data_IF_901424099731
#
_entry.id   IF_901424099731
#
_cell.length_a   1.000
_cell.length_b   1.000
_cell.length_c   1.000
_cell.angle_alpha   90.00
_cell.angle_beta   90.00
_cell.angle_gamma   90.00
#
_symmetry.space_group_name_H-M   'P 1'
#
loop_
_entity.id
_entity.type
_entity.pdbx_description
1 polymer ?
#
# COMPACT_ATOMS: atom_id res chain seq x y z
N UNK A 1 16.01 -11.08 -17.85
CA UNK A 1 16.52 -9.40 -17.83
C UNK A 1 15.49 -8.09 -17.30
N UNK A 2 15.15 -7.82 -16.52
CA UNK A 2 14.54 -6.32 -16.47
C UNK A 2 15.07 -5.42 -16.79
N UNK A 3 14.61 -4.45 -17.98
CA UNK A 3 15.26 -3.51 -18.08
C UNK A 3 15.46 -2.50 -16.98
N UNK A 4 16.96 -2.18 -17.20
CA UNK A 4 17.28 -0.55 -16.20
C UNK A 4 16.36 0.18 -16.76
N UNK A 5 15.69 1.01 -16.35
CA UNK A 5 14.96 1.87 -17.01
C UNK A 5 16.15 3.04 -16.95
N UNK A 6 15.92 4.13 -18.41
CA UNK A 6 16.11 5.12 -18.31
C UNK A 6 16.31 6.27 -17.70
N UNK A 7 17.39 6.03 -16.32
CA UNK A 7 17.78 7.53 -15.27
C UNK A 7 17.48 8.31 -15.90
N UNK A 8 16.18 9.38 -16.03
CA UNK A 8 16.69 10.69 -16.99
C UNK A 8 17.17 11.50 -15.60
N UNK A 9 18.54 12.33 -15.67
CA UNK A 9 19.30 13.23 -15.23
C UNK A 9 18.64 14.59 -15.18
N UNK A 10 17.04 14.67 -14.62
CA UNK A 10 16.86 16.28 -14.68
C UNK A 10 17.01 17.40 -13.57
N UNK A 11 18.03 18.04 -13.93
CA UNK A 11 17.81 19.18 -13.10
C UNK A 11 16.77 19.74 -12.42
N UNK A 12 16.80 19.84 -10.90
CA UNK A 12 15.74 19.94 -10.42
C UNK A 12 16.62 21.40 -9.05
N UNK A 13 15.40 22.67 -9.23
CA UNK A 13 15.89 23.56 -8.49
C UNK A 13 15.09 23.94 -8.00
N UNK A 14 15.83 24.27 -6.73
CA UNK A 14 14.37 24.54 -5.33
C UNK A 14 14.99 25.70 -4.57
N UNK A 15 14.05 26.74 -4.11
CA UNK A 15 14.56 27.87 -3.14
C UNK A 15 14.35 27.09 -1.65
N UNK A 16 15.67 27.31 -1.11
CA UNK A 16 15.57 26.46 0.58
C UNK A 16 15.87 28.11 0.98
N UNK A 17 15.41 28.14 2.63
CA UNK A 17 16.26 29.38 3.63
C UNK A 17 17.84 28.98 3.33
N UNK A 18 18.50 30.56 3.59
CA UNK A 18 19.54 30.25 3.58
C UNK A 18 20.71 29.33 4.73
N UNK A 19 20.09 29.68 5.83
CA UNK A 19 20.47 28.45 7.24
C UNK A 19 20.37 27.23 6.56
N UNK A 20 19.40 26.59 5.89
CA UNK A 20 19.76 25.04 5.43
C UNK A 20 20.68 24.95 4.54
N UNK A 21 20.76 25.75 3.37
CA UNK A 21 22.22 25.71 2.47
C UNK A 21 23.11 25.79 3.15
N UNK A 22 23.73 26.64 3.87
CA UNK A 22 24.52 26.52 5.00
C UNK A 22 24.88 25.30 5.83
N UNK A 23 23.70 24.46 6.55
CA UNK A 23 23.94 23.70 6.77
C UNK A 23 24.67 22.25 6.24
N UNK A 24 23.89 22.66 4.94
CA UNK A 24 24.52 21.27 3.59
C UNK A 24 25.87 21.35 3.54
N UNK A 25 26.02 22.72 3.16
CA UNK A 25 27.56 22.85 3.02
C UNK A 25 28.05 22.77 4.27
N UNK A 26 28.19 22.34 5.32
CA UNK A 26 29.01 22.45 6.82
C UNK A 26 28.88 20.67 6.37
N UNK A 27 27.74 20.05 6.38
CA UNK A 27 27.86 18.38 5.90
C UNK A 27 28.45 18.11 4.99
N UNK A 28 28.57 18.63 4.00
CA UNK A 28 29.32 18.35 2.75
C UNK A 28 30.89 18.76 2.85
N UNK A 29 31.28 19.86 3.69
CA UNK A 29 32.81 20.37 4.13
C UNK A 29 32.75 19.27 5.24
N UNK A 30 32.54 18.52 5.87
CA UNK A 30 32.66 17.66 6.94
C UNK A 30 32.55 15.92 6.07
N UNK A 31 32.73 16.18 4.85
CA UNK A 31 32.69 14.52 4.04
C UNK A 31 31.72 13.78 4.64
N UNK A 32 30.85 14.33 5.39
CA UNK A 32 29.38 13.21 5.70
C UNK A 32 28.69 13.10 4.48
N UNK A 33 28.67 14.11 2.99
CA UNK A 33 28.47 13.98 1.84
C UNK A 33 29.53 13.93 1.16
N UNK A 34 29.06 13.45 -0.07
CA UNK A 34 30.32 13.76 -1.60
C UNK A 34 30.05 14.88 -1.91
N UNK A 35 28.38 15.45 -2.11
CA UNK A 35 27.94 16.80 -2.75
C UNK A 35 26.68 17.24 -1.99
N UNK A 36 26.22 18.35 -2.70
CA UNK A 36 24.82 18.83 -2.17
C UNK A 36 23.86 18.07 -2.54
N UNK A 37 24.13 17.87 -3.86
CA UNK A 37 23.39 16.93 -4.62
C UNK A 37 23.02 15.40 -3.93
N UNK A 38 24.04 15.10 -3.75
CA UNK A 38 24.01 13.59 -3.17
C UNK A 38 23.26 13.71 -1.24
N UNK A 39 23.38 14.85 -1.15
CA UNK A 39 22.86 15.22 0.57
C UNK A 39 21.52 15.04 0.10
N UNK A 40 21.00 15.88 -0.92
CA UNK A 40 19.39 16.10 -1.25
C UNK A 40 18.75 14.99 -1.77
N UNK A 41 19.85 13.66 -2.70
CA UNK A 41 19.04 12.50 -3.08
C UNK A 41 18.99 11.83 -2.08
N UNK A 42 19.77 11.79 -0.89
CA UNK A 42 19.51 10.83 0.12
C UNK A 42 18.24 11.12 0.61
N UNK A 43 18.70 12.57 1.49
CA UNK A 43 17.03 13.36 2.16
C UNK A 43 16.35 13.04 1.64
N UNK A 44 15.83 13.21 -0.25
CA UNK A 44 14.52 12.88 -0.15
C UNK A 44 14.14 11.43 -0.36
N UNK A 45 14.89 10.30 -0.69
CA UNK A 45 14.54 9.46 -0.84
C UNK A 45 14.27 8.57 0.95
N UNK A 46 15.37 8.95 1.89
CA UNK A 46 14.70 8.99 3.12
C UNK A 46 13.33 9.34 3.34
N UNK A 47 13.19 10.41 3.29
CA UNK A 47 11.63 11.28 3.42
C UNK A 47 10.85 10.34 2.66
N UNK A 48 10.58 9.92 1.49
CA UNK A 48 10.17 9.31 0.88
C UNK A 48 9.68 7.86 1.57
N UNK A 49 11.01 7.41 1.63
CA UNK A 49 10.56 5.95 3.20
C UNK A 49 9.88 6.42 4.08
N UNK A 50 10.04 7.33 4.97
CA UNK A 50 9.14 7.28 5.74
C UNK A 50 7.68 7.36 5.81
N UNK A 51 7.79 8.03 4.47
CA UNK A 51 6.04 8.49 3.91
C UNK A 51 5.37 7.30 3.83
N UNK A 52 6.09 6.50 3.29
CA UNK A 52 5.58 4.85 2.43
C UNK A 52 5.30 4.15 3.47
N UNK A 53 6.36 4.63 4.50
CA UNK A 53 6.20 3.45 5.85
C UNK A 53 5.18 3.57 7.32
N UNK A 54 4.47 4.91 7.03
CA UNK A 54 3.89 5.79 7.57
C UNK A 54 2.54 5.30 7.21
N UNK A 55 2.18 5.28 5.70
CA UNK A 55 1.34 5.10 5.02
C UNK A 55 0.56 3.28 5.20
N UNK A 56 2.41 2.62 4.97
CA UNK A 56 1.82 1.23 5.04
C UNK A 56 1.45 0.86 6.52
N UNK A 57 1.90 1.59 7.63
CA UNK A 57 0.93 1.07 8.71
C UNK A 57 0.38 1.56 9.51
N UNK A 58 -0.61 2.95 8.85
CA UNK A 58 -2.08 3.10 8.80
C UNK A 58 -3.01 2.36 8.05
N UNK A 59 -2.91 1.92 7.07
CA UNK A 59 -2.99 0.74 6.33
C UNK A 59 -3.17 -0.27 7.29
N UNK A 60 -1.96 -1.14 7.70
CA UNK A 60 -2.09 -2.16 8.09
C UNK A 60 -3.12 -2.10 9.41
N UNK A 61 -3.14 -0.96 10.42
CA UNK A 61 -3.67 -0.43 11.47
C UNK A 61 -5.79 -0.83 11.28
N UNK A 62 -5.56 -0.26 9.89
CA UNK A 62 -7.46 0.04 9.27
C UNK A 62 -7.47 -1.45 8.79
N UNK A 63 -6.93 -1.79 8.18
CA UNK A 63 -6.86 -2.93 7.44
C UNK A 63 -7.97 -4.68 8.58
N UNK A 64 -7.43 -4.69 9.59
CA UNK A 64 -8.32 -5.51 10.37
C UNK A 64 -9.91 -4.98 10.22
N UNK A 65 -10.08 -3.77 10.70
CA UNK A 65 -11.24 -3.26 10.62
C UNK A 65 -12.13 -3.02 9.61
N UNK A 66 -11.46 -2.69 8.32
CA UNK A 66 -11.96 -3.17 6.70
C UNK A 66 -12.21 -4.56 6.70
N UNK A 67 -11.38 -5.83 6.84
CA UNK A 67 -11.57 -6.74 6.82
C UNK A 67 -12.93 -7.42 7.97
N UNK A 68 -12.88 -6.68 8.79
CA UNK A 68 -14.23 -6.82 10.26
C UNK A 68 -15.56 -6.80 9.44
N UNK A 69 -15.23 -5.20 8.78
CA UNK A 69 -16.63 -4.30 7.62
C UNK A 69 -16.70 -5.73 6.90
N UNK A 70 -15.82 -5.95 6.16
CA UNK A 70 -16.03 -6.73 4.55
C UNK A 70 -16.70 -8.15 5.08
N UNK A 71 -15.91 -8.86 6.07
CA UNK A 71 -16.68 -9.99 6.77
C UNK A 71 -18.13 -10.20 7.03
N UNK A 72 -18.74 -9.26 7.56
CA UNK A 72 -19.83 -8.55 8.47
C UNK A 72 -20.44 -8.38 7.08
N UNK A 73 -20.14 -7.79 6.27
CA UNK A 73 -20.91 -7.25 5.21
C UNK A 73 -21.29 -8.43 3.98
N UNK A 74 -20.10 -9.43 3.89
CA UNK A 74 -20.27 -10.82 3.25
C UNK A 74 -21.02 -11.82 3.77
N UNK A 75 -21.06 -12.03 5.32
CA UNK A 75 -21.80 -12.67 5.77
C UNK A 75 -23.07 -12.49 5.89
N UNK A 76 -23.73 -11.23 6.32
CA UNK A 76 -25.16 -10.52 6.03
C UNK A 76 -25.83 -10.78 4.38
N UNK A 77 -24.57 -10.73 3.21
CA UNK A 77 -24.55 -11.14 1.91
C UNK A 77 -25.54 -12.58 1.76
N UNK A 78 -24.58 -13.43 2.31
CA UNK A 78 -24.56 -14.92 2.90
C UNK A 78 -25.76 -15.34 3.33
N UNK A 79 -26.58 -14.47 4.32
CA UNK A 79 -27.27 -14.69 5.45
C UNK A 79 -28.76 -14.48 4.50
N UNK A 80 -28.35 -13.70 3.98
CA UNK A 80 -29.36 -12.33 2.82
C UNK A 80 -29.96 -13.71 1.39
N UNK A 81 -29.13 -14.56 1.68
CA UNK A 81 -28.65 -15.25 -0.10
C UNK A 81 -28.85 -14.23 -1.06
N UNK A 82 -28.01 -13.15 -1.29
CA UNK A 82 -27.93 -12.37 -2.19
C UNK A 82 -25.97 -12.45 -2.81
N UNK A 83 -26.16 -13.10 -3.59
CA UNK A 83 -25.13 -13.60 -4.38
C UNK A 83 -24.65 -12.94 -5.83
N UNK A 84 -25.82 -11.58 -5.97
CA UNK A 84 -25.55 -10.92 -7.13
C UNK A 84 -24.08 -10.70 -7.60
N UNK A 85 -23.10 -10.34 -7.07
CA UNK A 85 -22.23 -9.73 -7.25
C UNK A 85 -20.64 -10.73 -7.32
N UNK A 86 -21.25 -12.51 -7.07
CA UNK A 86 -19.92 -13.04 -6.77
C UNK A 86 -19.71 -13.43 -8.53
N UNK A 87 -18.36 -14.16 -8.97
CA UNK A 87 -18.76 -14.86 -9.64
C UNK A 87 -19.20 -15.97 -10.25
N UNK A 88 -19.06 -16.32 -11.43
CA UNK A 88 -19.62 -17.51 -12.23
C UNK A 88 -19.24 -18.83 -11.43
N UNK A 89 -17.92 -18.54 -11.09
CA UNK A 89 -16.88 -20.25 -10.41
C UNK A 89 -17.62 -20.36 -9.08
N UNK A 90 -17.47 -18.75 -8.54
CA UNK A 90 -17.94 -18.72 -7.02
C UNK A 90 -19.82 -19.44 -6.46
N UNK A 91 -20.33 -18.72 -7.94
CA UNK A 91 -21.70 -18.88 -7.86
C UNK A 91 -22.05 -20.10 -7.94
N UNK A 92 -21.07 -21.31 -9.00
CA UNK A 92 -21.45 -22.44 -9.06
C UNK A 92 -21.13 -23.77 -7.76
N UNK A 93 -19.71 -22.63 -7.39
CA UNK A 93 -19.46 -23.80 -5.87
C UNK A 93 -20.10 -23.08 -4.83
N UNK A 94 -21.14 -22.26 -4.50
CA UNK A 94 -21.86 -22.13 -3.78
C UNK A 94 -23.06 -22.76 -3.69
N UNK A 95 -23.74 -23.19 -5.09
CA UNK A 95 -24.74 -24.13 -5.62
C UNK A 95 -24.59 -25.81 -5.10
N UNK A 96 -23.06 -26.03 -5.65
CA UNK A 96 -22.90 -27.18 -4.59
C UNK A 96 -22.45 -27.60 -3.18
N UNK A 97 -22.02 -26.77 -2.66
CA UNK A 97 -22.05 -26.40 -1.60
C UNK A 97 -24.02 -26.71 -0.78
N UNK A 98 -24.27 -25.66 -0.69
CA UNK A 98 -26.40 -25.97 -0.86
C UNK A 98 -26.77 -27.18 -0.94
N UNK A 99 -26.63 -27.29 -1.90
CA UNK A 99 -26.84 -28.75 -2.12
C UNK A 99 -27.05 -30.05 -1.80
N UNK A 100 -25.36 -29.95 -0.92
CA UNK A 100 -25.01 -30.88 -0.21
C UNK A 100 -25.22 -31.01 1.48
N UNK A 101 -25.53 -29.27 1.88
CA UNK A 101 -25.98 -28.96 2.91
C UNK A 101 -27.16 -29.27 3.30
N UNK A 102 -28.07 -29.72 1.99
CA UNK A 102 -29.41 -29.81 2.18
C UNK A 102 -29.43 -31.38 2.22
N UNK A 103 -28.50 -32.21 1.20
CA UNK A 103 -28.93 -33.61 1.02
C UNK A 103 -28.49 -33.87 3.07
N UNK A 104 -27.86 -33.29 3.75
CA UNK A 104 -27.12 -34.09 5.15
C UNK A 104 -27.82 -33.33 6.03
N UNK A 105 -29.53 -33.14 5.61
CA UNK A 105 -30.33 -32.57 6.53
C UNK A 105 -30.72 -31.31 7.16
N UNK A 106 -29.65 -30.32 6.55
CA UNK A 106 -29.90 -29.33 7.58
C UNK A 106 -30.90 -28.21 6.60
N UNK A 107 -31.79 -27.95 8.11
CA UNK A 107 -33.09 -27.54 7.29
C UNK A 107 -32.67 -25.97 7.13
N UNK A 108 -33.96 -25.42 6.52
CA UNK A 108 -33.78 -24.27 6.19
C UNK A 108 -34.64 -23.38 7.14
#
# INVERSE_FOLDING_TARGET
>A
MMAVENAVDYPISVRLPSYVVEKIDELVKKRKFRSRSDFIKFAVTFALGQIMMEEARERAKNEPEELEKERKEAWMRLRAGDFSKEDEETLELLKKVDARYKRLGGRS
#
